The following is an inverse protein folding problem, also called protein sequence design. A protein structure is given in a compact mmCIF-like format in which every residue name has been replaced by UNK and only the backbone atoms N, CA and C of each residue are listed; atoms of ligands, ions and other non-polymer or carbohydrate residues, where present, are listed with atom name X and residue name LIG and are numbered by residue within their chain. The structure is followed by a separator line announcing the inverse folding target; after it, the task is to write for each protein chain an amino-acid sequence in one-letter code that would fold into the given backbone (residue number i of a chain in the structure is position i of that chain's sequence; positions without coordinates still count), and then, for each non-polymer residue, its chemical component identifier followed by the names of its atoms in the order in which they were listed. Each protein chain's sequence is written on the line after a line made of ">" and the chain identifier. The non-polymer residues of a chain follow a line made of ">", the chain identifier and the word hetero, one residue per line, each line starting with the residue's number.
data_IF_062406671244
#
_entry.id   IF_062406671244
#
_cell.length_a   1.000
_cell.length_b   1.000
_cell.length_c   1.000
_cell.angle_alpha   90.00
_cell.angle_beta   90.00
_cell.angle_gamma   90.00
#
_symmetry.space_group_name_H-M   'P 1'
#
loop_
_entity.id
_entity.type
_entity.pdbx_description
1 polymer ?
#
# COMPACT_ATOMS: atom_id res chain seq x y z
N UNK A 1 2.41 -3.99 10.94
CA UNK A 1 2.01 -5.54 11.40
C UNK A 1 1.71 -5.35 12.86
N UNK A 2 0.75 -5.71 13.41
CA UNK A 2 0.59 -6.29 14.95
C UNK A 2 1.54 -7.94 15.53
N UNK A 3 1.91 -7.26 16.73
CA UNK A 3 2.26 -8.33 17.48
C UNK A 3 0.90 -10.12 17.36
N UNK A 4 1.46 -10.72 17.04
CA UNK A 4 0.90 -12.34 16.97
C UNK A 4 0.21 -12.33 15.58
N UNK A 5 -0.28 -11.42 14.33
CA UNK A 5 -0.62 -11.50 13.44
C UNK A 5 0.91 -12.27 12.40
N UNK A 6 -0.12 -13.36 11.09
CA UNK A 6 0.67 -13.74 10.12
C UNK A 6 0.82 -12.20 9.61
N UNK A 7 1.79 -12.10 8.58
CA UNK A 7 1.66 -11.20 7.43
C UNK A 7 0.86 -11.06 7.06
N UNK A 8 0.34 -11.94 6.34
CA UNK A 8 -0.93 -12.03 5.10
C UNK A 8 -2.07 -11.75 5.85
N UNK A 9 -2.38 -12.06 7.01
CA UNK A 9 -3.32 -11.77 8.29
C UNK A 9 -3.30 -10.21 7.99
N UNK A 10 -2.10 -9.86 8.46
CA UNK A 10 -1.85 -7.92 8.42
C UNK A 10 -2.54 -7.41 7.38
N UNK A 11 -2.31 -7.97 6.10
CA UNK A 11 -2.11 -7.51 5.02
C UNK A 11 -4.05 -7.06 4.55
N UNK A 12 -4.33 -8.49 5.20
CA UNK A 12 -6.00 -8.62 5.00
C UNK A 12 -6.93 -7.85 5.89
N UNK A 13 -5.82 -7.44 6.72
CA UNK A 13 -6.78 -7.06 7.88
C UNK A 13 -6.52 -5.35 7.32
N UNK A 14 -5.08 -4.66 6.83
CA UNK A 14 -4.82 -2.95 5.85
C UNK A 14 -5.96 -3.20 4.85
N UNK A 15 -6.21 -3.94 4.24
CA UNK A 15 -6.97 -3.81 2.75
C UNK A 15 -8.36 -3.92 3.33
N UNK A 16 -8.96 -4.56 4.32
CA UNK A 16 -10.29 -4.37 4.98
C UNK A 16 -10.49 -2.80 5.40
N UNK A 17 -9.44 -2.42 6.45
CA UNK A 17 -9.61 -1.20 7.04
C UNK A 17 -9.43 0.15 5.82
N UNK A 18 -8.35 0.44 5.16
CA UNK A 18 -8.11 1.44 3.88
C UNK A 18 -9.02 0.92 2.67
N UNK A 19 -9.63 -0.14 2.78
CA UNK A 19 -10.46 -0.18 1.23
C UNK A 19 -11.79 -0.74 1.55
N UNK A 20 -11.87 -1.41 2.57
CA UNK A 20 -13.74 -2.12 2.52
C UNK A 20 -13.57 -3.42 2.45
N UNK A 21 -14.47 -3.95 3.19
CA UNK A 21 -14.79 -5.78 3.36
C UNK A 21 -15.14 -6.16 1.77
N UNK A 22 -15.67 -4.89 0.35
CA UNK A 22 -15.91 -5.77 -0.85
C UNK A 22 -15.15 -5.72 -1.88
N UNK A 23 -14.02 -5.51 -1.33
CA UNK A 23 -13.23 -5.77 -2.04
C UNK A 23 -12.44 -7.51 -2.07
N UNK A 24 -12.87 -7.96 -2.95
CA UNK A 24 -12.08 -9.96 -2.95
C UNK A 24 -11.29 -9.83 -3.72
N UNK A 25 -10.30 -10.50 -2.86
CA UNK A 25 -8.70 -10.95 -3.89
C UNK A 25 -8.74 -12.57 -4.07
N UNK A 26 -8.61 -12.36 -5.28
CA UNK A 26 -8.32 -13.87 -5.80
C UNK A 26 -6.94 -14.42 -5.68
N UNK A 27 -6.08 -13.54 -5.65
CA UNK A 27 -4.73 -13.79 -5.29
C UNK A 27 -3.74 -12.86 -4.41
N UNK A 28 -2.64 -13.41 -3.69
CA UNK A 28 -1.72 -12.87 -2.88
C UNK A 28 -0.49 -13.91 -3.07
N UNK A 29 0.63 -12.89 -3.47
CA UNK A 29 1.58 -13.60 -3.21
C UNK A 29 3.07 -12.49 -3.02
N UNK A 30 4.15 -13.22 -1.95
CA UNK A 30 4.80 -12.16 -1.59
C UNK A 30 5.83 -11.87 -3.00
N UNK A 31 6.28 -10.68 -3.64
CA UNK A 31 6.82 -10.52 -4.76
C UNK A 31 8.19 -9.63 -4.17
N UNK A 32 8.46 -8.69 -3.59
CA UNK A 32 9.42 -7.78 -3.36
C UNK A 32 9.65 -7.39 -1.47
N UNK A 33 10.81 -7.10 -1.06
CA UNK A 33 10.66 -6.39 -0.25
C UNK A 33 12.09 -5.43 -0.27
N UNK A 34 12.12 -4.46 0.81
CA UNK A 34 12.89 -3.46 0.84
C UNK A 34 13.05 -2.50 2.15
N UNK A 35 14.23 -2.17 3.12
CA UNK A 35 13.89 -1.29 4.29
C UNK A 35 13.58 0.26 3.59
N UNK A 36 13.28 1.17 4.49
CA UNK A 36 13.68 2.27 4.37
C UNK A 36 13.64 2.84 5.53
N UNK A 37 14.07 4.35 5.85
CA UNK A 37 14.19 5.22 7.08
C UNK A 37 13.20 6.48 6.73
N UNK A 38 12.34 7.16 7.53
CA UNK A 38 11.50 7.89 7.18
C UNK A 38 11.19 8.72 8.65
N UNK A 39 11.51 10.14 8.35
CA UNK A 39 11.49 11.22 9.30
C UNK A 39 9.35 11.20 9.22
N UNK A 40 9.05 10.77 10.67
CA UNK A 40 7.36 10.85 10.56
C UNK A 40 7.30 12.26 11.43
N UNK A 41 6.25 13.28 11.03
CA UNK A 41 5.87 14.27 11.70
C UNK A 41 4.62 14.33 12.62
N UNK A 42 4.46 14.49 13.65
CA UNK A 42 2.78 14.40 14.29
C UNK A 42 2.21 15.69 14.55
N UNK A 43 0.97 15.65 14.44
CA UNK A 43 0.18 16.40 14.57
C UNK A 43 0.71 17.81 15.97
N UNK A 44 1.93 17.38 17.09
CA UNK A 44 1.97 17.93 17.49
C UNK A 44 2.86 18.88 17.14
N UNK A 45 3.91 18.25 15.97
CA UNK A 45 5.16 18.89 15.67
C UNK A 45 6.30 18.05 15.98
N UNK A 46 6.13 17.06 16.61
CA UNK A 46 7.01 16.26 17.09
C UNK A 46 7.42 15.37 15.89
N UNK A 47 8.82 14.88 15.61
CA UNK A 47 9.62 14.40 14.79
C UNK A 47 10.38 12.62 15.03
N UNK A 48 9.41 11.92 14.43
CA UNK A 48 10.94 10.26 14.84
C UNK A 48 10.73 9.76 14.09
N UNK A 49 11.98 9.50 13.42
CA UNK A 49 12.79 8.26 12.29
C UNK A 49 12.05 6.67 12.87
N UNK A 50 11.63 6.23 11.83
CA UNK A 50 11.13 5.42 11.65
C UNK A 50 11.91 4.92 10.74
N UNK A 51 12.60 3.06 10.93
CA UNK A 51 12.90 2.02 10.40
C UNK A 51 11.73 1.04 9.78
N UNK A 52 11.79 1.07 8.51
CA UNK A 52 10.48 0.28 8.28
C UNK A 52 10.98 -0.66 7.12
N UNK A 53 10.78 -1.91 7.32
CA UNK A 53 10.62 -2.71 6.09
C UNK A 53 9.49 -3.06 5.18
N UNK A 54 9.13 -2.52 4.20
CA UNK A 54 8.08 -2.99 3.07
C UNK A 54 8.59 -4.16 2.87
N UNK A 55 7.10 -5.01 2.73
CA UNK A 55 6.37 -6.19 2.54
C UNK A 55 5.64 -6.05 1.23
N UNK A 56 6.44 -6.48 -0.01
CA UNK A 56 5.36 -5.51 -1.14
C UNK A 56 4.52 -7.48 -1.72
N UNK A 57 3.08 -7.24 -2.10
CA UNK A 57 2.67 -8.55 -2.35
C UNK A 57 1.82 -8.20 -3.93
N UNK A 58 2.07 -8.88 -4.65
CA UNK A 58 1.59 -8.99 -6.36
C UNK A 58 -0.26 -9.38 -5.52
N UNK A 59 -1.07 -8.77 -5.65
CA UNK A 59 -2.28 -9.23 -5.59
C UNK A 59 -3.21 -9.02 -6.69
N UNK A 60 -4.27 -9.72 -6.92
CA UNK A 60 -5.28 -9.37 -7.92
C UNK A 60 -6.77 -9.82 -7.04
N UNK A 61 -7.41 -8.84 -7.81
CA UNK A 61 -8.67 -8.60 -7.11
C UNK A 61 -9.97 -9.01 -8.30
N UNK A 62 -11.17 -10.00 -7.62
CA UNK A 62 -12.18 -10.41 -8.33
C UNK A 62 -12.88 -9.19 -9.21
N UNK A 63 -12.92 -8.16 -8.46
CA UNK A 63 -14.08 -7.25 -8.45
C UNK A 63 -13.34 -5.35 -7.77
N UNK A 64 -13.98 -4.58 -8.52
CA UNK A 64 -13.49 -3.04 -7.75
C UNK A 64 -13.93 -2.11 -7.09
N UNK A 65 -14.95 -3.22 -6.11
CA UNK A 65 -15.93 -2.35 -5.00
C UNK A 65 -14.77 -2.14 -3.86
N UNK A 66 -14.82 -0.31 -3.69
CA UNK A 66 -13.70 -0.13 -3.02
C UNK A 66 -14.26 1.01 -2.00
N UNK A 67 -14.34 0.97 -0.51
CA UNK A 67 -14.64 2.10 -0.02
C UNK A 67 -13.37 2.40 0.63
N UNK A 68 -12.77 3.86 0.66
CA UNK A 68 -11.87 4.32 1.07
C UNK A 68 -12.36 4.76 2.64
N UNK A 69 -11.30 4.38 3.78
CA UNK A 69 -11.23 4.85 4.87
C UNK A 69 -10.94 6.61 5.13
N UNK A 70 -10.41 7.22 5.77
CA UNK A 70 -10.01 8.77 6.51
C UNK A 70 -8.50 9.27 6.11
N UNK A 71 -7.81 7.79 6.01
CA UNK A 71 -6.18 8.11 4.95
C UNK A 71 -6.57 8.76 3.44
N UNK A 72 -7.20 8.55 2.92
CA UNK A 72 -7.04 8.81 1.69
C UNK A 72 -8.77 9.72 1.43
N UNK A 73 -8.26 10.78 0.27
CA UNK A 73 -9.80 11.46 0.25
C UNK A 73 -9.93 11.01 -1.59
N UNK A 74 -9.21 9.93 -2.11
CA UNK A 74 -9.99 10.23 -3.34
C UNK A 74 -8.77 8.40 -3.96
N UNK A 75 -9.78 7.66 -4.73
CA UNK A 75 -9.07 6.41 -5.08
C UNK A 75 -9.23 6.47 -6.81
N UNK A 76 -8.11 5.43 -7.52
CA UNK A 76 -8.43 5.21 -8.73
C UNK A 76 -8.10 3.65 -9.37
N UNK A 77 -8.53 3.17 -10.10
CA UNK A 77 -8.07 2.08 -11.48
C UNK A 77 -7.42 2.71 -12.19
N UNK A 78 -6.16 2.42 -11.84
CA UNK A 78 -5.04 3.25 -13.27
C UNK A 78 -5.07 2.31 -14.46
N UNK A 79 -4.64 2.38 -15.07
CA UNK A 79 -3.69 1.50 -16.04
C UNK A 79 -2.58 1.46 -16.50
N UNK A 80 -2.08 0.40 -16.39
CA UNK A 80 -0.67 0.61 -16.57
C UNK A 80 0.49 1.77 -17.12
N UNK A 81 0.21 2.19 -18.32
CA UNK A 81 0.68 3.40 -19.37
C UNK A 81 0.13 4.88 -18.24
N UNK A 82 -0.88 4.80 -17.88
CA UNK A 82 -1.66 6.33 -17.40
C UNK A 82 -0.76 6.62 -15.84
N UNK A 83 0.15 5.12 -14.87
CA UNK A 83 0.54 5.16 -13.61
C UNK A 83 1.59 6.28 -13.83
N UNK A 84 2.47 6.69 -15.01
CA UNK A 84 2.98 7.70 -15.17
C UNK A 84 3.05 9.50 -14.72
N UNK A 85 1.40 9.72 -15.09
CA UNK A 85 0.84 11.09 -15.32
C UNK A 85 -0.13 11.42 -13.78
N UNK A 86 0.33 10.17 -12.63
CA UNK A 86 -0.18 10.84 -11.41
C UNK A 86 1.50 11.89 -10.41
N UNK A 87 0.54 12.22 -9.47
CA UNK A 87 1.56 12.70 -8.55
C UNK A 87 1.82 11.55 -7.48
N UNK A 88 2.72 10.45 -7.73
CA UNK A 88 3.11 9.70 -7.15
C UNK A 88 4.25 10.06 -5.65
N UNK A 89 3.47 9.31 -4.47
CA UNK A 89 4.73 9.64 -3.57
C UNK A 89 6.44 8.81 -3.74
N UNK A 90 7.19 9.36 -2.93
CA UNK A 90 8.07 8.66 -3.42
C UNK A 90 8.79 7.30 -3.40
N UNK A 91 7.79 6.40 -2.22
CA UNK A 91 7.94 4.94 -2.14
C UNK A 91 7.05 4.65 -2.56
N UNK A 92 5.65 4.47 -3.77
CA UNK A 92 5.01 4.38 -4.64
C UNK A 92 5.69 4.23 -5.71
N UNK A 93 6.15 5.29 -6.13
CA UNK A 93 7.15 5.79 -7.63
C UNK A 93 8.57 4.51 -7.83
N UNK A 94 9.03 4.29 -6.39
CA UNK A 94 10.39 3.44 -6.33
C UNK A 94 9.81 1.52 -6.48
N UNK A 95 8.59 1.61 -6.26
CA UNK A 95 7.70 0.42 -6.37
C UNK A 95 7.09 -0.04 -7.59
N UNK A 96 6.52 1.17 -8.51
CA UNK A 96 6.21 1.36 -9.47
C UNK A 96 7.20 0.70 -10.35
N UNK A 97 8.19 1.38 -10.41
CA UNK A 97 9.84 1.38 -11.03
C UNK A 97 10.20 0.07 -10.97
N UNK A 98 10.45 -0.40 -9.67
CA UNK A 98 10.53 -1.95 -9.69
C UNK A 98 10.05 -2.89 -10.40
N UNK A 99 8.27 -2.51 -10.49
CA UNK A 99 7.56 -3.40 -11.46
C UNK A 99 7.66 -3.38 -13.11
N UNK A 100 8.35 -1.87 -13.49
CA UNK A 100 8.44 -1.64 -14.73
C UNK A 100 7.44 -1.44 -15.40
N UNK A 101 6.14 -0.46 -14.53
CA UNK A 101 5.28 0.21 -14.71
C UNK A 101 5.71 1.77 -14.71
N UNK A 102 6.60 2.19 -14.31
CA UNK A 102 6.90 3.02 -14.79
C UNK A 102 8.33 3.78 -15.84
#
# INVERSE_FOLDING_TARGET
>A
MEPGERIEEALRREIREELGEKLILTHIAPWCFRDDTRVKTYPDGHQETIYMIYLIFDCVSANRDVTINEEFDDYAWVKAEDLKNYDLNAATRVTLSLKGLL
#
